data_IF_534145912897
#
_entry.id   IF_534145912897
#
_cell.length_a   1.000
_cell.length_b   1.000
_cell.length_c   1.000
_cell.angle_alpha   90.00
_cell.angle_beta   90.00
_cell.angle_gamma   90.00
#
_symmetry.space_group_name_H-M   'P 1'
#
loop_
_entity.id
_entity.type
_entity.pdbx_description
1 polymer ?
#
# COMPACT_ATOMS: atom_id res chain seq x y z
N UNK A 1 -0.97 -0.93 -5.56
CA UNK A 1 0.01 -1.31 -6.40
C UNK A 1 1.46 -1.61 -5.45
N UNK A 2 1.65 -2.83 -6.03
CA UNK A 2 3.22 -3.30 -5.67
C UNK A 2 4.59 -3.22 -6.06
N UNK A 3 4.42 -2.39 -7.05
CA UNK A 3 5.66 -1.95 -7.51
C UNK A 3 5.31 -0.64 -8.69
N UNK A 4 6.42 0.40 -8.19
CA UNK A 4 6.23 1.59 -8.83
C UNK A 4 7.59 2.43 -8.44
N UNK A 5 8.29 3.32 -9.51
CA UNK A 5 7.33 3.54 -10.64
C UNK A 5 7.32 2.55 -11.72
N UNK A 6 7.94 1.44 -11.48
CA UNK A 6 8.26 0.19 -12.26
C UNK A 6 8.76 0.38 -13.75
N UNK A 7 8.96 -0.72 -14.21
CA UNK A 7 9.64 -0.49 -16.02
C UNK A 7 9.01 0.13 -16.98
N UNK A 8 10.04 1.07 -17.54
CA UNK A 8 9.14 1.79 -18.61
C UNK A 8 7.87 2.82 -17.97
N UNK A 9 7.78 3.11 -16.40
CA UNK A 9 6.82 3.36 -16.33
C UNK A 9 5.16 3.04 -15.86
N UNK A 10 5.35 1.88 -15.94
CA UNK A 10 4.54 0.90 -15.78
C UNK A 10 4.67 0.08 -14.61
N UNK A 11 3.51 0.79 -14.02
CA UNK A 11 3.24 0.31 -12.61
C UNK A 11 3.16 -1.65 -12.47
N UNK A 12 3.76 -2.13 -11.45
CA UNK A 12 3.05 -3.51 -10.96
C UNK A 12 1.74 -3.03 -10.05
N UNK A 13 0.82 -4.04 -10.78
CA UNK A 13 -0.52 -4.42 -9.60
C UNK A 13 -0.94 -5.27 -9.59
N UNK A 14 -1.42 -5.92 -8.55
CA UNK A 14 -1.66 -6.99 -7.81
C UNK A 14 -3.17 -6.99 -7.14
N UNK A 15 -3.80 -7.53 -7.33
CA UNK A 15 -5.20 -7.67 -6.81
C UNK A 15 -5.39 -9.24 -5.89
N UNK A 16 -4.74 -10.25 -5.65
CA UNK A 16 -4.31 -11.18 -5.46
C UNK A 16 -5.02 -11.87 -7.05
N UNK A 17 -6.37 -12.99 -6.38
CA UNK A 17 -6.84 -13.98 -7.71
C UNK A 17 -8.30 -12.92 -8.40
N UNK A 18 -8.45 -11.50 -8.03
CA UNK A 18 -9.07 -11.07 -8.50
C UNK A 18 -8.96 -10.23 -9.88
N UNK A 19 -7.68 -10.16 -10.21
CA UNK A 19 -7.86 -9.94 -11.79
C UNK A 19 -6.11 -10.37 -12.11
N UNK A 20 -6.38 -11.07 -13.33
CA UNK A 20 -5.54 -11.62 -14.15
C UNK A 20 -5.27 -11.75 -16.18
N UNK A 21 -6.10 -10.92 -16.36
CA UNK A 21 -5.93 -10.03 -17.39
C UNK A 21 -4.78 -8.98 -17.91
N UNK A 22 -4.21 -9.04 -18.61
CA UNK A 22 -3.03 -7.92 -19.01
C UNK A 22 -3.66 -7.33 -20.36
N UNK A 23 -3.12 -5.86 -20.66
CA UNK A 23 -2.58 -5.24 -21.80
C UNK A 23 -1.11 -5.95 -22.11
N UNK A 24 -0.97 -5.85 -23.51
CA UNK A 24 0.29 -6.22 -24.59
C UNK A 24 1.25 -5.74 -23.45
N UNK A 25 1.39 -4.92 -22.72
CA UNK A 25 2.63 -3.74 -22.30
C UNK A 25 2.54 -4.81 -20.81
N UNK A 26 1.82 -5.89 -20.48
CA UNK A 26 2.11 -6.33 -19.04
C UNK A 26 1.43 -5.73 -17.58
N UNK A 27 0.89 -4.61 -18.03
CA UNK A 27 0.02 -3.95 -16.82
C UNK A 27 -1.78 -4.99 -16.58
N UNK A 28 -1.93 -4.95 -15.53
CA UNK A 28 -2.94 -5.63 -15.71
C UNK A 28 -4.41 -5.14 -16.15
N UNK A 29 -5.18 -5.46 -16.59
CA UNK A 29 -6.51 -5.33 -17.61
C UNK A 29 -7.25 -5.69 -16.93
N UNK A 30 -8.72 -5.24 -15.72
CA UNK A 30 -9.13 -5.17 -14.54
C UNK A 30 -10.91 -4.77 -14.51
N UNK A 31 -11.18 -4.58 -15.89
CA UNK A 31 -12.40 -3.70 -15.86
C UNK A 31 -13.30 -4.00 -15.05
N UNK A 32 -13.73 -5.50 -14.61
CA UNK A 32 -14.38 -5.94 -13.47
C UNK A 32 -13.94 -4.82 -12.41
N UNK A 33 -13.37 -5.12 -11.94
CA UNK A 33 -12.79 -4.05 -10.84
C UNK A 33 -13.35 -2.82 -11.31
N UNK A 34 -13.16 -2.06 -12.39
CA UNK A 34 -14.05 -1.08 -12.55
C UNK A 34 -15.43 -0.63 -12.59
N UNK A 35 -15.81 -1.85 -13.26
CA UNK A 35 -17.52 -1.67 -13.08
C UNK A 35 -17.49 -1.87 -11.22
N UNK A 36 -16.63 -2.25 -10.46
CA UNK A 36 -17.56 -2.62 -9.25
C UNK A 36 -16.90 -1.26 -8.79
N UNK A 37 -15.80 -0.34 -8.68
CA UNK A 37 -15.75 1.25 -8.39
C UNK A 37 -16.82 1.76 -9.32
N UNK A 38 -17.42 1.65 -10.03
CA UNK A 38 -18.42 2.90 -10.37
C UNK A 38 -19.70 2.24 -9.43
N UNK A 39 -19.65 1.09 -9.17
CA UNK A 39 -20.96 0.04 -8.66
C UNK A 39 -20.78 0.92 -6.74
N UNK A 40 -19.71 0.61 -6.28
CA UNK A 40 -19.25 1.08 -5.01
C UNK A 40 -19.38 2.90 -4.73
N UNK A 41 -18.82 3.60 -5.90
CA UNK A 41 -19.20 5.24 -6.17
C UNK A 41 -20.61 5.54 -6.24
N UNK A 42 -21.79 5.23 -6.84
CA UNK A 42 -23.05 4.70 -6.80
C UNK A 42 -23.82 4.63 -5.44
N UNK A 43 -22.99 3.97 -4.46
CA UNK A 43 -23.41 3.92 -3.21
C UNK A 43 -22.72 5.11 -2.40
N UNK A 44 -22.63 5.54 -2.63
CA UNK A 44 -21.56 7.36 -2.09
C UNK A 44 -20.04 6.32 -1.65
N UNK A 45 -19.63 5.42 -2.16
CA UNK A 45 -18.22 4.76 -1.04
C UNK A 45 -17.17 5.90 -2.23
N UNK A 46 -15.87 5.77 -1.36
CA UNK A 46 -15.11 6.34 -1.81
C UNK A 46 -13.98 5.05 -2.52
N UNK A 47 -13.51 5.09 -3.45
CA UNK A 47 -12.47 4.42 -3.78
C UNK A 47 -11.14 4.60 -4.16
N UNK A 48 -10.24 4.51 -3.03
CA UNK A 48 -8.58 5.27 -3.56
C UNK A 48 -7.27 3.89 -3.84
N UNK A 49 -6.61 4.15 -4.72
CA UNK A 49 -5.93 3.07 -4.96
C UNK A 49 -4.67 3.12 -3.96
N UNK A 50 -4.37 2.05 -3.25
CA UNK A 50 -3.03 2.21 -2.46
C UNK A 50 -1.93 1.92 -3.02
N UNK A 51 -0.87 2.43 -2.80
CA UNK A 51 0.49 2.26 -3.31
C UNK A 51 1.08 1.57 -2.28
N UNK A 52 2.14 0.78 -2.26
CA UNK A 52 3.54 -0.06 -2.10
C UNK A 52 2.72 -1.14 -0.85
N UNK A 53 2.64 -1.39 0.37
CA UNK A 53 2.30 -2.63 1.04
C UNK A 53 3.38 -3.32 1.12
N UNK A 54 3.65 -4.77 1.76
CA UNK A 54 4.69 -5.64 2.89
C UNK A 54 5.77 -6.26 1.87
N UNK A 55 5.10 -5.75 0.47
CA UNK A 55 6.02 -6.41 -0.28
C UNK A 55 7.61 -5.72 -0.49
N UNK A 56 7.57 -4.87 -0.48
CA UNK A 56 8.27 -3.45 -0.30
C UNK A 56 9.44 -3.00 -1.58
N UNK A 57 9.13 -3.59 -2.66
CA UNK A 57 9.67 -3.43 -4.11
C UNK A 57 9.23 -2.58 -4.89
N UNK A 58 9.70 -0.97 -4.15
CA UNK A 58 8.92 0.14 -4.70
C UNK A 58 9.74 1.19 -4.10
N UNK A 59 9.66 2.18 -4.58
CA UNK A 59 10.00 3.53 -4.43
C UNK A 59 10.51 4.63 -5.58
N UNK A 60 10.86 5.85 -4.89
CA UNK A 60 11.80 6.61 -5.77
C UNK A 60 13.15 7.09 -5.61
N UNK A 61 13.98 6.93 -6.83
CA UNK A 61 15.35 7.58 -6.76
C UNK A 61 15.48 8.95 -6.10
N UNK A 62 14.18 10.13 -6.28
CA UNK A 62 14.17 11.64 -6.46
C UNK A 62 12.54 12.05 -6.86
N UNK A 63 12.63 13.15 -6.63
CA UNK A 63 11.39 14.34 -6.44
C UNK A 63 10.75 14.18 -8.49
N UNK A 64 11.96 14.23 -8.80
CA UNK A 64 11.84 14.15 -10.11
C UNK A 64 10.73 13.00 -10.82
N UNK A 65 11.41 12.06 -9.98
CA UNK A 65 10.90 10.74 -10.34
C UNK A 65 9.35 10.38 -10.10
N UNK A 66 9.32 10.98 -8.74
CA UNK A 66 7.98 10.99 -8.21
C UNK A 66 7.03 11.82 -9.14
N UNK A 67 7.57 12.98 -9.02
CA UNK A 67 6.11 13.91 -9.81
C UNK A 67 5.86 12.94 -11.58
N UNK A 68 6.72 12.74 -12.06
CA UNK A 68 6.99 12.43 -13.27
C UNK A 68 5.89 10.60 -13.00
N UNK A 69 5.58 10.43 -11.96
CA UNK A 69 4.90 9.05 -11.79
C UNK A 69 3.40 9.55 -11.49
N UNK A 70 3.56 10.76 -11.03
CA UNK A 70 2.13 11.62 -10.30
C UNK A 70 1.29 11.70 -12.00
N UNK A 71 2.18 11.92 -12.63
CA UNK A 71 1.19 12.04 -14.35
C UNK A 71 0.54 10.66 -14.59
N UNK A 72 1.60 9.67 -14.31
CA UNK A 72 1.34 8.34 -14.96
C UNK A 72 -0.14 7.86 -13.86
N UNK A 73 -0.08 7.81 -12.63
CA UNK A 73 -1.65 7.92 -11.59
C UNK A 73 -2.57 8.75 -12.19
N UNK A 74 -2.56 9.65 -13.00
CA UNK A 74 -3.31 10.75 -12.95
C UNK A 74 -3.96 10.37 -14.96
N UNK A 75 -3.04 9.58 -15.44
CA UNK A 75 -3.61 9.46 -17.00
C UNK A 75 -4.20 8.28 -16.71
N UNK A 76 -3.57 7.12 -15.98
CA UNK A 76 -4.45 5.93 -15.96
C UNK A 76 -5.18 5.76 -15.47
N UNK A 77 -5.22 6.05 -14.14
CA UNK A 77 -6.44 5.55 -12.89
C UNK A 77 -7.44 6.61 -12.47
N UNK A 78 -7.01 8.56 -12.69
CA UNK A 78 -8.03 9.41 -12.51
C UNK A 78 -8.40 9.75 -13.49
N UNK A 79 -8.28 11.12 -13.78
CA UNK A 79 -9.10 11.90 -15.17
C UNK A 79 -8.26 11.83 -16.34
N UNK A 80 -6.85 11.74 -15.86
CA UNK A 80 -6.23 12.10 -17.55
C UNK A 80 -6.47 10.82 -18.48
N UNK A 81 -5.46 10.82 -19.50
CA UNK A 81 -6.38 9.94 -20.76
C UNK A 81 -4.63 9.28 -21.06
N UNK A 82 -5.21 7.97 -21.09
CA UNK A 82 -4.01 6.57 -21.47
C UNK A 82 -4.73 5.49 -22.46
N UNK A 83 -3.88 4.80 -23.11
CA UNK A 83 -4.76 4.01 -24.07
C UNK A 83 -5.00 2.62 -23.05
N UNK A 84 -3.61 2.24 -21.76
CA UNK A 84 -3.92 1.39 -21.28
C UNK A 84 -4.62 1.47 -20.03
N UNK A 85 -5.61 1.91 -19.81
CA UNK A 85 -6.68 2.37 -18.62
C UNK A 85 -6.97 0.59 -17.50
N UNK A 86 -6.30 0.09 -16.42
CA UNK A 86 -6.70 -0.92 -15.98
C UNK A 86 -8.19 -0.84 -15.17
N UNK A 87 -8.63 -0.20 -14.75
CA UNK A 87 -10.21 0.22 -14.71
C UNK A 87 -11.00 0.37 -15.71
N UNK A 88 -10.48 0.50 -16.71
CA UNK A 88 -11.25 1.18 -18.12
C UNK A 88 -11.78 2.51 -17.79
N UNK A 89 -13.05 2.81 -18.17
CA UNK A 89 -13.57 4.06 -17.99
C UNK A 89 -13.85 4.36 -16.78
N UNK A 90 -13.70 4.02 -15.70
CA UNK A 90 -13.80 4.06 -13.95
C UNK A 90 -12.78 4.58 -13.89
N UNK A 91 -12.68 6.16 -12.79
CA UNK A 91 -11.89 7.25 -12.31
C UNK A 91 -12.05 6.77 -10.86
N UNK A 92 -11.21 6.34 -10.32
CA UNK A 92 -10.96 6.32 -9.07
C UNK A 92 -11.13 7.85 -8.13
N UNK A 93 -11.26 7.65 -6.95
CA UNK A 93 -11.45 9.08 -5.60
C UNK A 93 -10.41 9.23 -4.93
N UNK A 94 -8.93 8.51 -5.37
CA UNK A 94 -7.99 9.13 -4.69
C UNK A 94 -6.37 8.47 -4.60
N UNK A 95 -5.92 8.57 -3.96
CA UNK A 95 -4.69 7.64 -3.92
C UNK A 95 -4.02 7.39 -2.61
N UNK A 96 -3.90 6.49 -1.81
CA UNK A 96 -3.52 6.23 -0.78
C UNK A 96 -2.03 5.36 -0.80
N UNK A 97 -1.09 5.77 0.12
CA UNK A 97 0.38 5.94 0.79
C UNK A 97 0.62 5.00 1.59
N UNK A 98 0.64 3.62 1.39
CA UNK A 98 0.69 2.42 2.27
C UNK A 98 2.15 2.50 2.22
N UNK A 99 3.08 2.80 2.55
CA UNK A 99 4.62 2.82 2.47
C UNK A 99 5.42 1.69 3.52
N UNK A 100 5.16 1.12 3.33
CA UNK A 100 6.09 0.01 4.58
C UNK A 100 7.86 -0.27 4.62
N UNK A 101 8.37 -0.08 3.47
CA UNK A 101 9.62 -0.33 3.25
C UNK A 101 10.36 0.45 3.63
N UNK A 102 10.82 1.85 4.99
CA UNK A 102 11.02 2.87 5.03
C UNK A 102 12.02 3.65 4.31
N UNK A 103 11.55 3.94 3.24
CA UNK A 103 11.89 4.55 2.20
C UNK A 103 10.91 6.32 2.14
N UNK A 104 11.29 7.44 2.39
CA UNK A 104 10.34 8.45 2.27
C UNK A 104 10.47 8.97 0.85
N UNK A 105 11.50 8.83 -0.08
CA UNK A 105 11.95 9.30 -1.18
C UNK A 105 10.99 9.94 -1.53
N UNK A 106 10.56 10.99 -2.31
CA UNK A 106 9.77 11.58 -3.26
C UNK A 106 8.13 11.63 -3.23
N UNK A 107 7.61 10.48 -1.98
CA UNK A 107 6.46 11.04 -1.45
C UNK A 107 5.85 12.21 -1.60
N UNK A 108 6.32 13.23 -0.97
CA UNK A 108 5.89 14.20 -0.38
C UNK A 108 5.73 15.13 -1.89
N UNK A 109 6.88 15.12 -3.20
CA UNK A 109 6.70 15.68 -3.86
C UNK A 109 5.30 15.19 -4.93
N UNK A 110 5.17 13.85 -5.57
CA UNK A 110 4.13 13.76 -5.61
C UNK A 110 2.84 13.26 -5.18
N UNK A 111 2.65 13.20 -4.06
CA UNK A 111 1.68 13.94 -3.10
C UNK A 111 1.25 15.46 -3.53
N UNK A 112 2.08 16.70 -3.73
CA UNK A 112 2.23 17.55 -3.91
C UNK A 112 1.39 17.65 -5.51
N UNK A 113 1.99 17.15 -6.39
CA UNK A 113 2.05 16.97 -7.83
C UNK A 113 0.29 16.76 -8.13
N UNK A 114 0.03 15.28 -7.50
CA UNK A 114 -1.31 15.05 -7.33
C UNK A 114 -2.55 16.01 -6.93
N UNK A 115 -2.17 17.02 -5.64
CA UNK A 115 -3.16 18.09 -5.07
C UNK A 115 -3.16 19.10 -6.78
N UNK A 116 -2.08 19.18 -7.13
CA UNK A 116 -1.81 20.56 -8.50
C UNK A 116 -3.19 19.62 -9.40
N UNK A 117 -3.29 18.26 -9.73
CA UNK A 117 -3.95 17.79 -10.45
C UNK A 117 -5.46 17.50 -9.83
N UNK A 118 -5.44 17.26 -8.83
CA UNK A 118 -6.88 17.28 -8.21
C UNK A 118 -7.75 18.69 -8.10
N UNK A 119 -7.05 19.82 -7.70
CA UNK A 119 -7.28 20.75 -8.09
C UNK A 119 -7.79 22.09 -9.76
N UNK A 120 -7.53 20.92 -10.29
CA UNK A 120 -8.29 20.42 -12.22
C UNK A 120 -9.11 19.74 -12.00
N UNK A 121 -9.24 18.75 -11.21
CA UNK A 121 -10.40 17.69 -11.79
C UNK A 121 -11.91 18.14 -11.29
N UNK A 122 -12.87 17.03 -11.85
CA UNK A 122 -14.17 17.35 -12.21
C UNK A 122 -15.02 17.10 -11.05
N UNK A 123 -14.26 16.27 -9.84
CA UNK A 123 -14.94 15.89 -8.55
C UNK A 123 -13.89 15.79 -7.79
N UNK A 124 -14.17 16.19 -5.81
CA UNK A 124 -13.13 16.06 -5.12
C UNK A 124 -12.42 14.35 -5.23
N UNK A 125 -11.38 14.60 -4.93
CA UNK A 125 -10.03 13.71 -4.74
C UNK A 125 -9.27 13.68 -3.25
N UNK A 126 -9.34 12.46 -2.68
CA UNK A 126 -8.59 12.19 -1.72
C UNK A 126 -7.32 11.64 -1.59
N UNK A 127 -5.84 12.38 -1.03
CA UNK A 127 -5.31 11.78 -0.43
C UNK A 127 -5.22 10.92 0.57
N UNK A 128 -4.76 9.67 1.28
CA UNK A 128 -4.80 9.54 2.50
C UNK A 128 -3.20 8.18 2.82
N UNK A 129 -2.49 7.98 3.69
CA UNK A 129 -1.39 7.42 4.21
C UNK A 129 -1.94 6.19 5.57
N UNK A 130 -0.88 5.31 5.04
CA UNK A 130 -1.25 4.33 6.07
C UNK A 130 -0.33 4.40 7.16
N UNK A 131 0.51 5.18 7.94
CA UNK A 131 2.06 4.92 8.63
C UNK A 131 1.51 3.84 10.02
N UNK A 132 2.67 3.08 10.23
CA UNK A 132 2.83 2.49 10.91
C UNK A 132 2.03 3.26 12.73
N UNK A 133 2.06 2.78 13.57
CA UNK A 133 1.80 3.48 15.34
C UNK A 133 2.76 4.34 15.82
N UNK A 134 4.20 3.73 15.20
CA UNK A 134 5.49 4.05 15.51
C UNK A 134 5.39 5.73 15.28
N UNK A 135 5.74 6.60 15.95
CA UNK A 135 6.08 8.34 15.23
C UNK A 135 7.23 8.78 15.74
N UNK A 136 7.79 9.01 14.62
CA UNK A 136 7.57 9.58 13.38
C UNK A 136 7.83 8.11 12.48
N UNK A 137 6.96 8.21 11.35
CA UNK A 137 6.59 6.71 10.64
C UNK A 137 7.99 6.89 9.61
N UNK A 138 8.32 5.70 9.48
CA UNK A 138 9.82 6.24 8.91
C UNK A 138 9.64 5.88 7.04
N UNK A 139 7.97 5.34 6.86
CA UNK A 139 7.76 5.21 5.31
C UNK A 139 7.07 6.53 4.73
N UNK A 140 6.39 7.45 5.58
CA UNK A 140 5.73 8.52 5.34
C UNK A 140 6.15 9.81 6.18
N UNK A 141 7.08 9.85 6.83
CA UNK A 141 6.93 11.00 7.77
C UNK A 141 7.24 12.65 6.86
N UNK A 142 7.55 12.41 5.70
CA UNK A 142 8.31 13.53 4.86
C UNK A 142 6.54 13.79 3.87
N UNK A 143 5.40 12.64 3.70
CA UNK A 143 4.76 13.03 3.22
C UNK A 143 3.43 13.79 3.94
N UNK A 144 3.77 13.04 5.40
CA UNK A 144 2.49 14.06 6.44
C UNK A 144 2.94 15.42 6.64
N UNK A 145 4.32 15.82 6.78
CA UNK A 145 4.76 16.85 7.43
C UNK A 145 4.18 17.82 6.19
N UNK A 146 4.32 17.28 4.65
CA UNK A 146 4.46 18.55 3.66
C UNK A 146 3.82 18.50 2.77
N UNK A 147 2.91 17.23 2.87
CA UNK A 147 1.37 17.46 1.72
C UNK A 147 0.12 17.55 2.78
N UNK A 148 -0.67 18.33 2.09
CA UNK A 148 -2.49 18.08 2.48
C UNK A 148 -2.99 16.96 2.44
N UNK A 149 -3.45 16.11 3.77
CA UNK A 149 -3.44 14.63 3.45
C UNK A 149 -5.11 14.67 4.27
N UNK A 150 -6.05 14.05 3.79
CA UNK A 150 -7.29 14.16 4.22
C UNK A 150 -7.58 13.34 5.08
N UNK A 151 -6.67 11.57 4.82
CA UNK A 151 -7.39 10.48 6.10
C UNK A 151 -5.48 9.91 6.35
N UNK A 152 -5.53 10.03 7.60
CA UNK A 152 -4.19 8.86 8.14
C UNK A 152 -4.75 7.73 8.75
N UNK A 153 -4.22 6.20 8.57
CA UNK A 153 -5.14 5.09 8.49
C UNK A 153 -3.62 4.59 9.52
N UNK A 154 -3.82 4.98 10.62
CA UNK A 154 -2.54 4.60 11.67
C UNK A 154 -2.96 3.31 11.78
N UNK A 155 -1.92 1.92 11.77
CA UNK A 155 -1.74 0.85 12.12
C UNK A 155 -1.49 1.09 13.63
N UNK A 156 -2.45 0.62 14.31
CA UNK A 156 -2.17 0.32 15.94
C UNK A 156 -1.96 -1.29 16.11
N UNK A 157 -1.28 -1.90 15.46
CA UNK A 157 -0.90 -3.33 15.42
C UNK A 157 0.31 -4.07 14.92
N UNK A 158 0.69 -4.58 15.71
CA UNK A 158 1.87 -5.64 15.29
C UNK A 158 3.08 -4.22 15.88
N UNK A 159 2.75 -3.78 16.87
CA UNK A 159 3.86 -2.76 17.52
C UNK A 159 3.69 -2.29 18.72
N UNK A 160 4.74 -2.16 19.50
CA UNK A 160 4.13 -1.56 20.54
C UNK A 160 3.23 -0.59 21.14
N UNK A 161 2.78 -0.25 20.02
CA UNK A 161 2.02 0.97 20.31
C UNK A 161 1.01 0.52 19.71
N UNK A 162 -0.07 -0.59 19.68
CA UNK A 162 -0.94 -1.66 19.43
C UNK A 162 -2.14 -1.06 20.82
N UNK A 163 -3.44 -0.61 20.50
CA UNK A 163 -4.43 0.00 20.89
C UNK A 163 -4.39 -0.64 22.23
N UNK A 164 -4.10 -2.20 22.35
CA UNK A 164 -4.15 -2.30 24.10
C UNK A 164 -2.96 -2.94 24.81
N UNK A 165 -2.04 -1.84 24.60
CA UNK A 165 -0.75 -1.81 24.67
C UNK A 165 -0.35 -0.18 25.34
N UNK A 166 0.76 0.43 24.39
CA UNK A 166 1.36 1.68 24.77
C UNK A 166 0.37 2.79 23.59
N UNK A 167 -0.93 2.32 23.71
CA UNK A 167 -1.41 3.34 22.46
C UNK A 167 -1.44 4.59 22.63
N UNK A 168 -0.90 5.13 21.58
CA UNK A 168 -0.17 6.60 21.81
C UNK A 168 -1.34 7.34 20.51
N UNK A 169 -2.45 7.71 21.03
CA UNK A 169 -3.25 8.32 20.17
C UNK A 169 -2.97 9.83 20.44
N UNK A 170 -2.77 10.59 21.65
CA UNK A 170 -1.97 12.08 22.12
C UNK A 170 -1.09 12.23 20.67
N UNK A 171 0.16 11.18 20.31
CA UNK A 171 0.90 11.80 19.73
C UNK A 171 0.73 11.82 18.26
N UNK A 172 -0.09 11.58 17.81
CA UNK A 172 -1.25 11.27 16.56
C UNK A 172 -2.01 12.84 16.20
N UNK A 173 -2.46 13.03 17.31
CA UNK A 173 -3.36 14.20 17.56
C UNK A 173 -2.41 14.97 17.89
N UNK A 174 -1.78 15.19 18.59
CA UNK A 174 -0.59 16.23 18.58
C UNK A 174 0.09 16.94 17.26
N UNK A 175 0.48 15.53 16.41
CA UNK A 175 0.71 15.69 14.73
C UNK A 175 -0.43 16.78 13.94
N UNK A 176 -1.87 16.27 13.91
CA UNK A 176 -2.99 16.86 13.41
C UNK A 176 -2.99 17.56 14.02
N UNK A 177 -3.02 18.63 14.90
CA UNK A 177 -3.12 19.73 15.55
C UNK A 177 -1.70 20.98 15.27
N UNK A 178 -0.63 20.23 15.22
CA UNK A 178 0.57 21.09 15.24
C UNK A 178 1.52 20.89 13.89
N UNK A 179 1.18 20.12 13.44
CA UNK A 179 2.22 19.80 12.12
C UNK A 179 1.50 19.42 11.06
N UNK A 180 0.55 18.59 10.79
CA UNK A 180 -0.19 18.30 9.38
C UNK A 180 -0.59 19.58 9.07
N UNK A 181 -0.10 20.16 7.29
CA UNK A 181 -0.18 21.11 6.72
C UNK A 181 -1.86 21.41 6.93
N UNK A 182 -2.44 20.21 6.79
CA UNK A 182 -4.62 20.10 6.79
C UNK A 182 -4.94 20.18 8.16
N UNK A 183 -5.47 20.92 8.78
CA UNK A 183 -5.58 21.04 10.11
C UNK A 183 -7.24 20.39 10.18
N UNK A 184 -7.62 20.01 9.30
CA UNK A 184 -8.71 19.74 9.35
C UNK A 184 -8.65 17.51 9.19
N UNK A 185 -7.31 17.41 8.78
CA UNK A 185 -7.00 15.79 8.56
C UNK A 185 -7.40 14.99 9.77
N UNK A 186 -8.20 14.13 9.05
CA UNK A 186 -9.21 12.73 9.47
C UNK A 186 -7.81 11.83 10.26
N UNK A 187 -7.93 11.33 11.43
CA UNK A 187 -7.44 9.97 12.01
C UNK A 187 -8.19 9.02 12.23
N UNK A 188 -7.66 7.99 11.39
CA UNK A 188 -8.08 6.59 11.66
C UNK A 188 -7.75 5.83 12.82
N UNK A 189 -8.21 4.91 13.44
CA UNK A 189 -7.42 4.03 14.10
C UNK A 189 -7.53 2.59 13.29
N UNK A 190 -6.69 2.40 13.15
CA UNK A 190 -6.00 0.95 11.94
C UNK A 190 -6.14 -0.28 12.34
N UNK A 191 -6.63 -1.51 12.80
CA UNK A 191 -7.17 -2.55 13.28
C UNK A 191 -7.22 -4.03 12.36
N UNK A 192 -6.74 -4.27 13.15
CA UNK A 192 -6.75 -6.17 12.32
C UNK A 192 -8.85 -6.42 12.13
N UNK A 193 -8.61 -6.94 11.40
CA UNK A 193 -9.94 -7.56 10.53
C UNK A 193 -10.49 -8.87 11.53
N UNK A 194 -9.66 -9.70 11.82
CA UNK A 194 -9.66 -10.95 12.35
C UNK A 194 -8.48 -11.36 12.89
N UNK A 195 -8.15 -12.61 13.93
CA UNK A 195 -7.30 -12.66 14.25
C UNK A 195 -6.06 -13.20 13.54
N UNK A 196 -6.27 -14.14 12.67
CA UNK A 196 -5.71 -14.41 11.58
C UNK A 196 -5.09 -13.13 10.23
N UNK A 197 -5.46 -11.59 10.67
CA UNK A 197 -5.27 -10.96 9.70
C UNK A 197 -3.98 -9.99 9.76
N UNK A 198 -3.57 -10.39 11.12
CA UNK A 198 -1.98 -9.84 11.50
C UNK A 198 -1.15 -10.82 12.59
N UNK A 199 -0.30 -10.60 12.86
CA UNK A 199 0.93 -11.35 13.78
C UNK A 199 0.29 -10.52 15.15
N UNK A 200 -0.52 -9.85 15.86
CA UNK A 200 -1.05 -9.28 16.90
C UNK A 200 -1.79 -7.71 16.48
N UNK A 201 -2.52 -7.92 17.59
CA UNK A 201 -3.38 -6.57 18.46
C UNK A 201 -4.83 -6.56 17.38
N UNK A 202 -5.35 -7.92 17.19
CA UNK A 202 -6.78 -8.10 17.07
C UNK A 202 -7.54 -7.80 17.96
N UNK A 203 -8.41 -6.98 18.33
CA UNK A 203 -9.20 -6.87 19.78
C UNK A 203 -10.75 -7.15 19.75
N UNK A 204 -11.23 -7.58 20.94
CA UNK A 204 -12.68 -7.42 21.00
C UNK A 204 -13.00 -6.58 21.11
N UNK A 205 -14.65 -6.99 20.70
CA UNK A 205 -15.14 -5.19 20.30
C UNK A 205 -15.58 -4.67 21.60
N UNK A 206 -15.29 -4.62 22.77
CA UNK A 206 -15.46 -4.17 24.35
C UNK A 206 -13.75 -3.19 24.17
N UNK A 207 -13.23 -3.93 23.81
CA UNK A 207 -11.80 -3.17 23.80
C UNK A 207 -11.86 -1.89 23.11
N UNK A 208 -12.48 -2.04 21.41
CA UNK A 208 -13.16 -1.04 20.59
C UNK A 208 -13.87 -0.12 21.10
N UNK A 209 -14.80 -0.37 21.90
CA UNK A 209 -15.86 0.69 22.39
C UNK A 209 -15.54 1.34 23.16
N UNK A 210 -14.49 0.76 24.40
CA UNK A 210 -14.06 1.43 25.16
C UNK A 210 -12.68 2.48 24.87
N UNK A 211 -12.32 2.11 23.93
CA UNK A 211 -11.53 3.00 23.21
C UNK A 211 -11.76 4.23 22.26
N UNK A 212 -13.16 3.95 21.61
CA UNK A 212 -13.72 5.00 21.09
C UNK A 212 -14.94 5.87 22.14
N UNK A 213 -14.80 5.73 22.85
CA UNK A 213 -15.45 6.55 24.06
C UNK A 213 -14.65 7.43 24.65
N UNK A 214 -12.77 6.93 24.56
CA UNK A 214 -12.54 7.38 24.97
C UNK A 214 -11.96 8.90 24.23
N UNK A 215 -11.92 8.35 22.92
CA UNK A 215 -11.36 9.28 21.61
C UNK A 215 -12.54 9.99 20.76
N UNK A 216 -13.65 9.29 20.88
CA UNK A 216 -14.27 9.94 19.93
C UNK A 216 -15.02 11.15 19.54
N UNK A 217 -14.53 11.83 20.72
CA UNK A 217 -14.73 13.16 20.76
C UNK A 217 -13.65 13.96 20.33
N UNK A 218 -12.94 13.83 19.83
CA UNK A 218 -11.49 14.57 19.38
C UNK A 218 -11.67 14.70 17.92
N UNK A 219 -11.65 16.22 17.74
CA UNK A 219 -11.96 16.99 16.47
C UNK A 219 -11.17 16.11 15.18
N UNK A 220 -9.92 15.26 15.84
CA UNK A 220 -8.92 14.61 14.63
C UNK A 220 -9.65 13.36 14.40
N UNK A 221 -10.51 12.82 15.31
CA UNK A 221 -10.99 11.31 14.89
C UNK A 221 -11.61 11.25 13.65
N UNK A 222 -11.72 10.51 12.70
CA UNK A 222 -12.22 10.19 11.70
C UNK A 222 -12.94 8.66 11.40
N UNK A 223 -12.72 7.69 12.40
CA UNK A 223 -13.52 6.47 12.48
C UNK A 223 -12.12 5.30 12.54
N UNK A 224 -12.33 3.93 11.99
CA UNK A 224 -11.88 3.32 12.51
C UNK A 224 -11.32 2.65 11.15
N UNK A 225 -9.89 2.08 10.27
CA UNK A 225 -9.61 1.54 9.18
C UNK A 225 -9.15 -0.18 9.51
N UNK A 226 -9.41 -1.00 8.80
CA UNK A 226 -9.81 -2.65 8.99
C UNK A 226 -8.91 -3.27 7.56
N UNK A 227 -7.91 -3.68 8.59
CA UNK A 227 -7.15 -5.11 7.47
C UNK A 227 -7.83 -5.98 7.28
N UNK A 228 -8.44 -7.14 6.67
CA UNK A 228 -8.93 -6.18 5.53
C UNK A 228 -10.30 -6.30 5.35
N UNK A 229 -10.88 -6.37 3.42
CA UNK A 229 -12.11 -6.63 3.63
C UNK A 229 -12.31 -8.20 4.00
N UNK A 230 -11.48 -8.80 3.41
CA UNK A 230 -11.87 -10.55 3.28
C UNK A 230 -11.73 -10.86 4.97
N UNK A 231 -10.81 -10.50 5.87
CA UNK A 231 -11.18 -10.71 7.19
C UNK A 231 -12.29 -10.81 7.83
N UNK A 232 -12.59 -9.04 7.69
CA UNK A 232 -13.29 -8.35 8.24
C UNK A 232 -14.60 -8.82 7.95
N UNK A 233 -14.96 -9.13 6.95
CA UNK A 233 -16.05 -9.83 6.48
C UNK A 233 -16.75 -10.87 6.88
N UNK A 234 -15.52 -11.86 6.73
CA UNK A 234 -15.63 -13.70 6.94
C UNK A 234 -15.51 -13.96 8.61
N UNK A 235 -15.00 -13.08 9.38
CA UNK A 235 -15.19 -12.77 10.95
C UNK A 235 -16.17 -12.71 11.15
N UNK A 236 -17.10 -13.95 12.14
CA UNK A 236 -18.60 -13.42 12.46
C UNK A 236 -18.17 -13.85 13.79
N UNK A 237 -19.08 -12.83 14.54
CA UNK A 237 -19.08 -12.81 16.28
C UNK A 237 -19.72 -14.01 16.52
N UNK A 238 -19.64 -13.98 17.95
CA UNK A 238 -21.09 -15.30 18.59
C UNK A 238 -22.62 -14.78 18.40
N UNK A 239 -22.51 -13.66 17.96
CA UNK A 239 -23.88 -12.99 18.42
C UNK A 239 -24.16 -13.04 16.86
N UNK A 240 -24.04 -13.47 15.73
CA UNK A 240 -23.76 -13.14 14.36
C UNK A 240 -23.87 -12.22 13.29
N UNK A 241 -23.05 -11.22 14.09
CA UNK A 241 -23.12 -9.83 13.57
C UNK A 241 -21.45 -10.30 12.81
N UNK A 242 -20.52 -10.33 11.62
CA UNK A 242 -19.70 -9.74 11.31
C UNK A 242 -18.67 -8.74 11.85
N UNK A 243 -17.80 -8.69 11.89
CA UNK A 243 -16.55 -8.47 12.76
C UNK A 243 -16.85 -6.63 12.15
N UNK A 244 -16.67 -6.29 11.34
CA UNK A 244 -16.94 -5.04 10.64
C UNK A 244 -18.66 -4.90 10.64
N UNK A 245 -19.61 -5.45 10.61
CA UNK A 245 -20.86 -4.76 11.37
C UNK A 245 -20.90 -4.38 12.75
N UNK A 246 -20.31 -5.25 13.82
CA UNK A 246 -19.73 -4.81 15.15
C UNK A 246 -19.09 -3.71 15.40
N UNK A 247 -18.17 -3.21 14.74
CA UNK A 247 -17.44 -2.38 14.87
C UNK A 247 -18.14 -0.88 14.01
N UNK A 248 -18.68 -0.97 13.03
CA UNK A 248 -19.95 0.35 12.33
C UNK A 248 -20.83 0.36 13.27
N UNK A 249 -21.34 -0.26 14.33
CA UNK A 249 -22.23 -0.33 15.12
C UNK A 249 -21.66 0.39 16.38
N UNK A 250 -20.50 0.34 16.28
CA UNK A 250 -19.51 1.24 17.49
C UNK A 250 -19.53 2.64 17.37
N UNK A 251 -18.91 2.38 16.29
CA UNK A 251 -19.10 3.92 15.52
C UNK A 251 -20.36 4.98 15.40
N UNK A 252 -21.59 3.89 15.51
CA UNK A 252 -22.50 4.91 15.33
C UNK A 252 -23.59 5.10 16.55
N UNK A 253 -22.78 4.85 17.75
CA UNK A 253 -22.90 4.98 19.04
C UNK A 253 -22.45 5.91 19.69
N UNK A 254 -21.18 6.53 19.14
CA UNK A 254 -20.89 8.26 18.93
C UNK A 254 -22.31 9.12 19.03
N UNK A 255 -22.37 9.20 17.98
CA UNK A 255 -23.09 9.77 17.39
C UNK A 255 -24.57 9.96 18.26
N UNK A 256 -24.89 9.14 19.14
CA UNK A 256 -26.04 9.10 20.03
C UNK A 256 -25.37 9.66 21.30
N UNK A 257 -24.42 9.10 21.66
CA UNK A 257 -23.93 9.88 22.79
C UNK A 257 -23.62 11.28 22.79
N UNK A 258 -23.20 11.90 21.73
CA UNK A 258 -22.80 13.31 21.74
C UNK A 258 -24.49 14.22 21.64
N UNK A 259 -25.38 13.46 21.77
CA UNK A 259 -26.63 14.13 21.79
C UNK A 259 -27.58 14.20 23.21
N UNK A 260 -26.90 13.51 24.81
CA UNK A 260 -27.72 13.43 25.41
C UNK A 260 -27.23 14.17 26.33
N UNK A 261 -26.56 14.96 26.76
CA UNK A 261 -26.89 16.32 27.87
C UNK A 261 -26.95 17.49 27.77
N UNK A 262 -27.90 17.76 27.14
CA UNK A 262 -28.95 18.92 27.96
C UNK A 262 -30.48 18.06 28.00
N UNK A 263 -30.29 17.70 29.70
CA UNK A 263 -31.84 17.74 30.49
C UNK A 263 -32.02 19.22 31.16
N UNK A 264 -32.19 20.05 30.17
CA UNK A 264 -33.05 21.12 30.84
C UNK A 264 -34.93 20.86 31.36
N UNK A 265 -34.90 20.56 32.68
CA UNK A 265 -35.93 20.40 33.14
C UNK A 265 -37.04 22.10 33.35
N UNK A 266 -38.58 22.20 32.87
CA UNK A 266 -39.21 23.10 33.21
C UNK A 266 -38.98 24.49 32.89
N UNK A 267 -40.19 24.84 32.48
CA UNK A 267 -41.55 25.71 32.61
C UNK A 267 -42.50 26.11 31.27
N UNK A 268 -43.51 25.01 31.54
CA UNK A 268 -44.97 25.64 31.29
C UNK A 268 -45.24 27.13 30.99
N UNK A 269 -45.13 27.97 30.17
CA UNK A 269 -45.71 28.77 29.99
C UNK A 269 -46.78 28.90 28.37
N UNK A 270 -47.69 29.19 28.64
CA UNK A 270 -49.47 29.02 27.39
C UNK A 270 -48.86 30.34 26.80
N UNK A 271 -49.29 30.14 25.53
CA UNK A 271 -50.56 31.45 24.34
C UNK A 271 -49.55 32.76 23.72
N UNK A 272 -49.33 32.15 22.60
CA UNK A 272 -50.48 33.21 21.51
C UNK A 272 -50.38 32.81 20.31
N UNK A 273 -51.05 32.74 19.16
CA UNK A 273 -51.28 31.88 17.54
C UNK A 273 -50.88 33.48 17.15
N UNK A 274 -49.71 33.62 16.12
CA UNK A 274 -50.11 34.54 15.27
C UNK A 274 -49.76 34.04 14.16
N UNK A 275 -50.54 33.51 12.71
CA UNK A 275 -50.68 33.09 11.33
C UNK A 275 -49.66 34.55 10.81
N UNK A 276 -48.94 34.74 10.15
CA UNK A 276 -48.64 35.27 8.80
C UNK A 276 -47.73 35.03 7.69
N UNK A 277 -48.29 34.16 6.54
CA UNK A 277 -47.97 34.50 5.14
C UNK A 277 -46.53 34.90 4.72
N UNK A 278 -46.35 34.17 3.61
CA UNK A 278 -45.26 34.15 2.85
C UNK A 278 -45.07 34.96 2.34
N UNK A 279 -43.98 35.70 1.76
CA UNK A 279 -43.58 36.78 0.40
C UNK A 279 -42.56 35.94 -0.16
N UNK A 280 -42.57 35.66 -1.30
CA UNK A 280 -41.39 35.13 -2.31
C UNK A 280 -41.01 36.63 -3.00
N UNK A 281 -39.55 36.90 -3.08
CA UNK A 281 -39.06 37.42 -4.13
C UNK A 281 -38.18 37.29 -5.25
N UNK A 282 -38.53 36.71 -6.36
CA UNK A 282 -38.31 36.54 -7.16
C UNK A 282 -37.40 37.52 -8.10
N UNK A 283 -36.17 37.05 -8.10
CA UNK A 283 -35.39 37.73 -9.01
C UNK A 283 -34.56 37.48 -10.26
N UNK A 284 -35.47 37.47 -11.53
CA UNK A 284 -35.09 37.19 -12.54
C UNK A 284 -34.25 37.99 -13.30
N UNK A 285 -33.30 37.49 -14.19
CA UNK A 285 -32.13 38.13 -14.91
C UNK A 285 -31.85 37.38 -16.48
N UNK A 286 -32.31 37.73 -17.28
CA UNK A 286 -32.31 36.71 -18.36
C UNK A 286 -31.10 36.75 -18.88
N UNK A 287 -30.72 36.00 -19.78
CA UNK A 287 -29.49 35.86 -21.02
C UNK A 287 -29.04 36.73 -22.56
N UNK A 288 -28.29 37.76 -22.38
CA UNK A 288 -27.41 38.37 -22.99
C UNK A 288 -26.72 37.05 -24.33
N UNK A 289 -27.41 37.05 -25.44
CA UNK A 289 -27.02 36.09 -26.65
C UNK A 289 -26.34 37.72 -27.65
N UNK A 290 -25.16 36.60 -27.96
CA UNK A 290 -24.10 37.42 -28.99
C UNK A 290 -24.14 36.01 -30.34
N UNK A 291 -24.12 36.51 -31.20
CA UNK A 291 -24.04 35.45 -32.54
C UNK A 291 -22.35 35.43 -32.64
N UNK A 292 -21.98 33.84 -32.92
CA UNK A 292 -21.66 33.72 -34.18
C UNK A 292 -20.83 34.75 -35.51
N UNK A 293 -19.34 34.48 -35.58
CA UNK A 293 -19.01 34.90 -36.74
C UNK A 293 -18.20 33.63 -37.24
N UNK A 294 -18.66 32.74 -38.10
CA UNK A 294 -18.14 31.76 -38.96
C UNK A 294 -17.22 32.37 -40.33
N UNK A 295 -15.83 31.89 -40.20
CA UNK A 295 -14.66 31.99 -40.89
C UNK A 295 -14.16 30.92 -41.31
N UNK A 296 -14.73 30.27 -42.59
CA UNK A 296 -14.05 29.06 -43.37
C UNK A 296 -13.17 29.32 -44.30
N UNK A 297 -11.73 29.29 -44.85
CA UNK A 297 -10.83 29.12 -45.89
C UNK A 297 -9.98 27.91 -45.62
N UNK A 298 -10.35 26.97 -47.10
CA UNK A 298 -9.31 26.20 -47.55
C UNK A 298 -7.78 25.89 -47.29
N UNK A 299 -7.72 24.99 -47.30
CA UNK A 299 -6.46 23.92 -48.15
C UNK A 299 -5.44 24.32 -48.44
N UNK A 300 -4.41 24.15 -48.27
CA UNK A 300 -3.09 24.16 -49.14
C UNK A 300 -2.03 22.46 -48.47
N UNK A 301 -2.09 21.61 -49.49
CA UNK A 301 -1.44 20.77 -49.49
C UNK A 301 0.12 20.49 -49.97
N UNK A 302 0.44 19.71 -49.58
CA UNK A 302 1.98 19.06 -50.32
C UNK A 302 3.57 19.52 -50.26
N UNK A 303 4.54 19.13 -49.90
CA UNK A 303 4.88 17.62 -50.15
C UNK A 303 5.63 16.82 -49.01
N UNK A 304 5.04 15.40 -49.01
CA UNK A 304 6.50 14.39 -48.76
C UNK A 304 7.70 14.20 -49.28
N UNK A 305 8.57 14.25 -48.68
CA UNK A 305 9.78 13.64 -49.52
C UNK A 305 10.41 11.97 -48.81
N UNK A 306 10.19 11.35 -49.41
CA UNK A 306 10.69 9.98 -49.59
C UNK A 306 12.26 9.96 -49.69
N UNK A 307 12.90 8.96 -49.19
CA UNK A 307 14.16 8.44 -49.31
C UNK A 307 13.88 6.81 -49.10
N UNK A 308 13.96 6.19 -50.29
CA UNK A 308 14.27 4.36 -50.75
C UNK A 308 15.11 4.24 -50.13
N UNK A 309 15.35 3.23 -49.32
CA UNK A 309 16.43 2.73 -50.05
C UNK A 309 16.26 1.01 -49.79
N UNK A 310 16.29 0.27 -50.22
CA UNK A 310 15.94 -1.14 -50.87
C UNK A 310 16.78 -2.43 -50.13
N UNK A 311 16.46 -3.51 -49.70
CA UNK A 311 16.79 -4.91 -49.59
C UNK A 311 18.06 -5.45 -49.76
N UNK A 312 18.68 -6.67 -48.63
CA UNK A 312 18.82 -7.91 -48.63
C UNK A 312 18.38 -8.65 -47.69
N UNK A 313 18.02 -9.67 -48.54
CA UNK A 313 17.38 -11.18 -47.86
C UNK A 313 18.57 -11.82 -47.77
N UNK A 314 18.54 -12.68 -46.34
CA UNK A 314 18.63 -14.14 -46.58
C UNK A 314 18.00 -14.72 -45.22
N UNK A 315 17.43 -16.00 -45.77
CA UNK A 315 16.71 -16.73 -45.27
C UNK A 315 17.09 -18.02 -44.85
N UNK A 316 17.23 -19.07 -43.34
CA UNK A 316 16.69 -19.98 -42.94
C UNK A 316 18.14 -21.11 -43.07
N UNK A 317 18.06 -22.51 -41.97
CA UNK A 317 17.12 -22.74 -41.18
C UNK A 317 17.03 -23.03 -39.93
N UNK A 318 16.15 -23.63 -39.30
CA UNK A 318 15.89 -24.40 -38.66
C UNK A 318 16.64 -25.66 -38.30
N UNK A 319 17.07 -26.58 -37.57
CA UNK A 319 17.46 -27.86 -37.61
C UNK A 319 17.65 -28.47 -36.08
N UNK A 320 16.30 -29.47 -36.09
CA UNK A 320 16.29 -30.46 -34.83
C UNK A 320 18.24 -31.10 -34.77
N UNK A 321 18.12 -31.11 -33.66
CA UNK A 321 18.78 -32.74 -33.51
C UNK A 321 18.56 -33.19 -31.85
N UNK A 322 18.36 -34.33 -31.58
CA UNK A 322 18.76 -35.02 -29.69
C UNK A 322 20.03 -35.44 -29.83
N UNK A 323 20.68 -35.61 -28.65
CA UNK A 323 21.66 -36.86 -28.33
C UNK A 323 21.73 -36.70 -27.02
N UNK A 324 21.37 -37.84 -26.40
CA UNK A 324 22.01 -38.39 -24.97
C UNK A 324 23.45 -39.00 -25.20
N UNK A 325 23.61 -38.54 -24.04
CA UNK A 325 24.90 -39.61 -23.43
C UNK A 325 25.34 -39.43 -22.23
N UNK A 326 24.80 -40.92 -21.45
CA UNK A 326 24.99 -41.37 -20.11
C UNK A 326 26.66 -41.53 -19.99
N UNK A 327 27.25 -41.36 -18.95
CA UNK A 327 28.20 -42.43 -18.14
C UNK A 327 28.90 -41.99 -17.96
N UNK A 328 29.78 -42.22 -16.45
CA UNK A 328 29.73 -43.38 -15.95
C UNK A 328 29.89 -43.28 -14.34
N UNK A 329 29.35 -43.98 -13.15
CA UNK A 329 29.94 -43.95 -12.12
C UNK A 329 31.35 -44.36 -12.15
N UNK A 330 32.13 -43.95 -10.69
CA UNK A 330 33.07 -44.83 -9.47
C UNK A 330 32.54 -44.41 -8.47
N UNK A 331 32.47 -45.70 -7.78
CA UNK A 331 32.43 -45.67 -5.84
C UNK A 331 33.95 -45.84 -5.67
N UNK A 332 34.04 -45.65 -4.15
CA UNK A 332 34.31 -45.92 -2.81
C UNK A 332 34.05 -45.53 -1.66
N UNK A 333 33.21 -46.32 -1.11
CA UNK A 333 32.88 -46.77 0.57
C UNK A 333 34.11 -45.85 1.62
N UNK A 334 33.82 -45.48 2.62
CA UNK A 334 33.66 -46.51 3.75
C UNK A 334 32.90 -45.41 5.11
N UNK A 335 31.87 -46.33 5.96
CA UNK A 335 31.52 -45.78 7.07
C UNK A 335 31.87 -46.02 8.37
N UNK A 336 31.76 -45.18 9.24
CA UNK A 336 31.99 -45.06 10.81
C UNK A 336 30.98 -44.62 11.44
N UNK A 337 30.53 -44.96 12.04
CA UNK A 337 29.14 -43.84 13.01
C UNK A 337 30.09 -43.36 14.18
N UNK A 338 29.64 -42.47 14.95
CA UNK A 338 29.91 -41.46 16.07
C UNK A 338 28.87 -40.22 16.17
N UNK A 339 28.12 -40.16 16.81
CA UNK A 339 27.41 -38.87 17.35
C UNK A 339 27.86 -39.54 19.17
N UNK A 340 27.97 -38.25 20.00
CA UNK A 340 27.39 -36.79 19.91
C UNK A 340 28.36 -36.02 20.41
N UNK A 341 28.92 -34.86 19.59
CA UNK A 341 29.31 -34.06 19.99
C UNK A 341 29.29 -32.61 19.16
N UNK A 342 28.42 -31.64 20.16
CA UNK A 342 27.81 -30.10 19.64
C UNK A 342 29.52 -29.73 19.35
N UNK A 343 30.42 -29.54 18.26
CA UNK A 343 31.11 -29.05 17.69
C UNK A 343 29.63 -27.67 17.51
N UNK A 344 29.80 -26.58 18.00
CA UNK A 344 29.63 -25.37 17.98
C UNK A 344 30.89 -24.94 16.70
N UNK A 345 29.98 -25.09 15.19
CA UNK A 345 31.25 -24.75 14.07
C UNK A 345 30.92 -23.07 14.00
N UNK A 346 32.33 -22.18 14.22
CA UNK A 346 32.64 -20.93 14.24
C UNK A 346 31.81 -20.45 12.96
N UNK A 347 31.14 -19.10 13.08
CA UNK A 347 30.90 -18.80 12.32
C UNK A 347 31.90 -18.30 11.04
N UNK A 348 31.48 -18.41 9.86
CA UNK A 348 31.95 -17.92 8.74
C UNK A 348 32.04 -16.27 8.25
N UNK A 349 33.13 -15.48 8.11
CA UNK A 349 33.42 -14.25 8.08
C UNK A 349 32.91 -14.23 6.06
N UNK A 350 31.63 -14.07 5.50
CA UNK A 350 31.77 -13.71 4.88
C UNK A 350 31.78 -12.54 3.98
N UNK A 351 32.23 -11.27 4.63
CA UNK A 351 32.82 -9.95 4.36
C UNK A 351 33.64 -9.63 3.33
N UNK A 352 34.58 -10.71 2.93
CA UNK A 352 35.28 -10.37 2.05
C UNK A 352 34.83 -11.32 0.65
N UNK A 353 34.45 -12.11 0.63
CA UNK A 353 33.44 -12.85 -0.39
C UNK A 353 32.81 -11.98 -1.12
N UNK A 354 32.43 -12.29 -2.68
CA UNK A 354 31.49 -11.81 -3.53
C UNK A 354 30.97 -12.85 -4.82
N UNK A 355 29.68 -12.59 -5.32
CA UNK A 355 29.34 -13.54 -6.40
C UNK A 355 29.04 -14.75 -5.88
N UNK A 356 29.02 -16.29 -6.12
CA UNK A 356 28.83 -17.41 -5.68
C UNK A 356 29.32 -18.02 -4.75
N UNK A 357 30.76 -17.24 -4.52
CA UNK A 357 31.38 -17.58 -3.02
C UNK A 357 30.90 -17.27 -2.00
N UNK A 358 30.27 -15.95 -2.30
CA UNK A 358 29.52 -15.25 -0.91
C UNK A 358 28.30 -15.65 -0.19
N UNK A 359 27.55 -16.53 -1.71
CA UNK A 359 26.13 -16.73 -1.27
C UNK A 359 26.13 -18.34 -0.60
N UNK A 360 27.14 -18.84 -1.01
CA UNK A 360 27.50 -20.33 -0.03
C UNK A 360 28.14 -20.13 0.84
N UNK A 361 28.84 -19.03 1.27
CA UNK A 361 29.20 -18.82 2.80
C UNK A 361 28.10 -18.68 3.78
N UNK A 362 27.38 -17.44 2.97
CA UNK A 362 25.87 -16.89 3.51
C UNK A 362 24.90 -18.15 4.32
N UNK A 363 24.46 -18.52 3.21
CA UNK A 363 23.69 -19.94 3.31
C UNK A 363 24.32 -20.68 4.20
N UNK A 364 25.51 -21.35 4.29
CA UNK A 364 25.78 -22.06 5.24
C UNK A 364 25.84 -21.63 6.99
N UNK A 365 26.24 -20.20 6.56
CA UNK A 365 25.93 -19.71 8.08
C UNK A 365 24.21 -19.63 8.26
N UNK A 366 23.50 -19.54 7.84
CA UNK A 366 21.95 -19.52 7.94
C UNK A 366 21.35 -20.80 8.22
N UNK A 367 21.89 -21.87 7.42
CA UNK A 367 21.62 -23.15 8.04
C UNK A 367 22.17 -23.43 9.42
N UNK A 368 23.04 -22.99 9.83
CA UNK A 368 23.67 -23.24 11.63
C UNK A 368 23.06 -22.07 12.52
N UNK A 369 22.32 -21.62 12.15
CA UNK A 369 21.55 -21.01 12.90
C UNK A 369 22.52 -19.84 13.14
N UNK A 370 23.37 -18.73 12.35
CA UNK A 370 24.79 -17.98 12.08
C UNK A 370 24.30 -17.18 11.21
N UNK A 371 23.24 -15.85 11.09
CA UNK A 371 23.35 -14.66 10.57
C UNK A 371 24.13 -14.70 9.25
N UNK A 372 24.15 -13.12 8.94
CA UNK A 372 25.53 -12.82 8.64
C UNK A 372 27.06 -13.17 8.66
N UNK A 373 27.36 -14.23 9.95
CA UNK A 373 28.45 -14.47 10.53
C UNK A 373 28.42 -13.83 12.03
N UNK A 374 27.56 -13.47 12.67
CA UNK A 374 27.56 -12.85 14.01
C UNK A 374 26.92 -13.56 14.70
N UNK A 375 27.27 -14.10 16.14
CA UNK A 375 25.69 -14.48 17.43
C UNK A 375 25.28 -13.11 17.85
N UNK A 376 24.50 -12.63 17.21
CA UNK A 376 23.48 -11.66 17.98
C UNK A 376 23.38 -10.64 17.67
N UNK A 377 24.71 -9.96 17.43
CA UNK A 377 24.79 -8.46 17.04
C UNK A 377 24.67 -8.12 15.63
N UNK A 378 24.23 -7.18 15.30
CA UNK A 378 23.77 -6.80 13.49
C UNK A 378 23.65 -5.06 13.44
N UNK A 379 23.83 -4.44 12.44
CA UNK A 379 23.30 -3.21 12.14
C UNK A 379 21.97 -2.90 11.89
N UNK A 380 21.06 -2.29 12.38
CA UNK A 380 19.84 -2.01 12.07
C UNK A 380 20.00 -2.03 10.27
N UNK A 381 18.48 -2.87 9.81
CA UNK A 381 18.32 -2.98 8.38
C UNK A 381 19.35 -3.74 7.75
N UNK A 382 20.27 -4.75 8.23
CA UNK A 382 20.65 -5.81 8.04
C UNK A 382 19.60 -6.80 7.96
N UNK A 383 19.75 -7.70 6.77
CA UNK A 383 19.43 -9.24 6.50
C UNK A 383 19.57 -10.13 6.17
N UNK A 384 18.97 -11.45 7.50
CA UNK A 384 19.72 -12.65 7.08
C UNK A 384 18.15 -13.88 7.35
N UNK A 385 18.96 -15.00 6.79
CA UNK A 385 17.61 -16.13 6.90
C UNK A 385 18.22 -16.75 8.62
N UNK A 386 16.67 -16.81 9.10
CA UNK A 386 17.09 -18.28 10.19
C UNK A 386 17.35 -19.01 9.73
N UNK A 387 18.15 -20.47 10.78
CA UNK A 387 17.88 -21.33 10.30
C UNK A 387 16.56 -22.45 10.26
N UNK A 388 15.50 -21.81 10.14
CA UNK A 388 14.08 -23.02 10.01
C UNK A 388 13.71 -22.06 8.39
N UNK A 389 14.67 -21.81 7.47
CA UNK A 389 14.30 -20.62 6.19
C UNK A 389 13.17 -19.69 6.78
N UNK A 390 12.88 -18.82 8.11
CA UNK A 390 12.77 -17.23 7.68
C UNK A 390 13.04 -16.65 7.77
N UNK A 391 12.53 -15.15 7.31
CA UNK A 391 13.39 -13.64 7.11
C UNK A 391 13.93 -13.16 8.52
N UNK A 392 14.72 -12.67 8.65
CA UNK A 392 15.42 -12.25 9.94
C UNK A 392 15.72 -10.57 9.49
N UNK A 393 15.50 -9.93 9.93
CA UNK A 393 15.74 -8.33 10.22
C UNK A 393 16.48 -7.72 11.56
N UNK A 394 17.71 -7.14 11.39
CA UNK A 394 18.03 -6.45 12.44
C UNK A 394 17.39 -4.97 12.56
N UNK A 395 16.90 -5.28 13.72
CA UNK A 395 16.98 -3.90 14.48
C UNK A 395 16.48 -4.07 15.60
N UNK A 396 17.77 -2.10 16.07
CA UNK A 396 18.26 -1.68 17.13
C UNK A 396 19.54 -3.08 17.70
N UNK A 397 20.26 -3.56 17.02
CA UNK A 397 21.25 -4.65 17.11
C UNK A 397 21.17 -6.22 17.94
N UNK A 398 19.72 -6.03 17.26
CA UNK A 398 19.04 -7.70 17.94
C UNK A 398 18.40 -8.29 16.88
N UNK A 399 18.43 -9.26 15.99
CA UNK A 399 17.66 -9.90 15.11
C UNK A 399 16.49 -10.55 15.23
N UNK A 400 15.09 -10.01 14.70
CA UNK A 400 14.17 -9.88 14.61
C UNK A 400 13.88 -11.11 13.83
N UNK A 401 13.40 -12.63 13.81
CA UNK A 401 12.68 -13.50 12.83
C UNK A 401 11.24 -13.20 12.23
N UNK A 402 11.33 -13.15 11.24
CA UNK A 402 9.69 -13.37 10.16
C UNK A 402 9.64 -14.02 9.70
N UNK A 403 8.31 -14.82 9.39
CA UNK A 403 8.16 -15.55 8.39
C UNK A 403 8.34 -15.34 7.13
N UNK A 404 8.68 -16.44 5.89
CA UNK A 404 8.48 -16.04 5.05
C UNK A 404 7.15 -16.55 4.12
N UNK A 405 6.76 -15.46 3.49
CA UNK A 405 5.62 -15.83 2.70
C UNK A 405 5.06 -17.45 2.10
N UNK A 406 4.10 -17.59 2.23
CA UNK A 406 3.47 -19.05 1.74
C UNK A 406 4.35 -19.73 0.74
N UNK A 407 5.44 -20.67 1.20
CA UNK A 407 5.74 -21.70 0.00
C UNK A 407 7.17 -21.50 -0.66
N UNK A 408 7.41 -20.26 0.12
CA UNK A 408 8.57 -19.63 0.20
C UNK A 408 9.78 -19.94 1.04
N UNK A 409 10.74 -19.81 0.84
CA UNK A 409 12.07 -19.64 2.15
C UNK A 409 13.23 -19.09 1.93
N UNK A 410 13.66 -18.41 2.97
CA UNK A 410 14.92 -17.27 2.90
C UNK A 410 15.93 -18.22 2.52
N UNK A 411 16.88 -17.40 1.47
CA UNK A 411 18.02 -17.89 1.17
C UNK A 411 18.74 -16.49 0.89
N UNK A 412 20.30 -17.16 0.93
CA UNK A 412 20.79 -15.86 -0.44
C UNK A 412 21.34 -16.51 -1.18
N UNK A 413 20.85 -15.63 -2.75
CA UNK A 413 21.25 -15.83 -4.21
C UNK A 413 21.72 -14.83 -4.64
N UNK A 414 22.09 -14.86 -6.08
CA UNK A 414 22.60 -14.02 -7.09
C UNK A 414 21.52 -12.64 -7.66
N UNK A 415 21.45 -12.07 -8.13
CA UNK A 415 20.51 -11.47 -8.58
C UNK A 415 21.50 -9.91 -9.64
N UNK A 416 21.50 -10.84 -10.71
CA UNK A 416 22.81 -10.22 -11.63
C UNK A 416 24.03 -10.62 -10.64
N UNK A 417 24.98 -9.48 -11.09
CA UNK A 417 25.98 -9.64 -10.15
C UNK A 417 26.18 -9.74 -8.48
N UNK A 418 24.98 -8.91 -8.27
CA UNK A 418 24.17 -8.56 -6.32
C UNK A 418 23.96 -10.06 -5.77
N UNK A 419 24.28 -9.80 -4.91
CA UNK A 419 24.30 -11.48 -3.73
C UNK A 419 23.11 -10.95 -2.81
N UNK A 420 22.23 -11.39 -2.59
CA UNK A 420 21.00 -10.81 -2.16
C UNK A 420 20.70 -11.62 -1.04
N UNK A 421 19.90 -11.39 -0.28
CA UNK A 421 19.42 -12.47 0.89
C UNK A 421 17.76 -11.99 1.32
N UNK A 422 16.90 -12.94 0.80
CA UNK A 422 15.14 -12.64 0.87
C UNK A 422 14.43 -14.11 0.96
N UNK A 423 13.64 -13.77 0.89
CA UNK A 423 12.69 -14.90 0.68
C UNK A 423 12.22 -15.58 -0.55
N UNK A 424 12.54 -16.70 -0.82
CA UNK A 424 12.20 -17.00 -2.38
C UNK A 424 11.73 -18.34 -2.51
N UNK A 425 11.23 -18.98 -3.84
CA UNK A 425 10.99 -20.25 -4.11
C UNK A 425 11.88 -21.52 -3.70
N UNK A 426 11.83 -22.47 -3.31
CA UNK A 426 12.68 -23.23 -3.04
C UNK A 426 13.32 -23.51 -4.49
N UNK A 427 14.78 -23.56 -4.75
CA UNK A 427 15.43 -24.29 -6.01
C UNK A 427 15.08 -25.50 -5.83
N UNK A 428 14.44 -26.19 -7.34
CA UNK A 428 14.13 -27.59 -7.60
C UNK A 428 15.34 -28.13 -7.94
#
# INVERSE_FOLDING_TARGET
>A
MISFPGTDNIPGLNFAGNCNDQFSNGLLNCPKIGQDIKYCQSKGKKVLLSLGGAVGTYGFTNDQEAESFADVLWNMFLEGTSDTRPFGDAVIDGIDFDIENANPTGYAALGKKLREYFAKGSKDYYLSAAPQCVYPDAGVYELLEQVDMDFIFIQFYNNYCNVDKSFNWDTWTNYAATISPNKNVKLYVGIPGAPSAAGSGYLDISVVQSTIDSIGNDDAFGGIMMWDASQCFLNVLSDGRTYVQAIKDVLESIDVTGTTTTSSSTTTLSRASSTTTASSSTTTVSPSTTSIVQSSSTSKEIPAESTESTTTTSSLPATTLSSVLTSTVKATTSSTSSNPSATTSASQDCSSLSGSAKVECLNNNYSNGKYDGNTGSCTTGDVACDKNGGYALCNFGSWVSLGCGAGTTCYAYLQGDNVVTGCNWPLK
#
